data_IF_187445582889
#
_entry.id   IF_187445582889
#
_cell.length_a   1.000
_cell.length_b   1.000
_cell.length_c   1.000
_cell.angle_alpha   90.00
_cell.angle_beta   90.00
_cell.angle_gamma   90.00
#
_symmetry.space_group_name_H-M   'P 1'
#
loop_
_entity.id
_entity.type
_entity.pdbx_description
1 polymer ?
#
# COMPACT_ATOMS: atom_id res chain seq x y z
N UNK A 1 -5.11 -15.57 -11.50
CA UNK A 1 -4.63 -15.20 -10.16
C UNK A 1 -3.93 -13.51 -10.68
N UNK A 2 -4.58 -12.69 -10.47
CA UNK A 2 -4.37 -11.27 -10.82
C UNK A 2 -3.22 -11.31 -9.31
N UNK A 3 -2.15 -11.75 -9.31
CA UNK A 3 -1.19 -11.06 -8.01
C UNK A 3 -0.78 -10.06 -8.01
N UNK A 4 -0.94 -8.80 -9.07
CA UNK A 4 -0.75 -7.36 -8.09
C UNK A 4 -0.72 -6.91 -9.84
N UNK A 5 -1.20 -5.27 -9.08
CA UNK A 5 -2.06 -4.03 -10.34
C UNK A 5 -0.80 -3.42 -10.24
N UNK A 6 -0.61 -3.59 -11.48
CA UNK A 6 1.09 -2.76 -12.31
C UNK A 6 0.65 -1.17 -11.66
N UNK A 7 -0.09 -0.22 -11.73
CA UNK A 7 -0.12 0.42 -11.08
C UNK A 7 0.00 0.99 -9.76
N UNK A 8 -0.60 0.40 -8.91
CA UNK A 8 -0.10 0.06 -7.35
C UNK A 8 1.45 0.08 -7.12
N UNK A 9 1.82 -0.77 -7.86
CA UNK A 9 3.31 -0.91 -8.28
C UNK A 9 4.57 -0.10 -7.70
N UNK A 10 3.62 1.17 -8.78
CA UNK A 10 4.36 2.26 -9.02
C UNK A 10 4.20 2.89 -7.69
N UNK A 11 3.15 3.09 -7.30
CA UNK A 11 2.68 4.40 -6.24
C UNK A 11 3.05 3.46 -4.56
N UNK A 12 3.66 2.37 -5.03
CA UNK A 12 4.08 1.91 -3.26
C UNK A 12 5.17 2.33 -3.39
N UNK A 13 6.40 2.26 -4.75
CA UNK A 13 7.45 2.55 -4.81
C UNK A 13 7.91 3.80 -4.10
N UNK A 14 7.17 4.92 -5.08
CA UNK A 14 7.32 6.68 -4.31
C UNK A 14 6.63 6.67 -3.43
N UNK A 15 5.75 5.96 -2.71
CA UNK A 15 5.53 5.93 -1.39
C UNK A 15 6.55 5.72 -0.37
N UNK A 16 7.05 4.79 -0.74
CA UNK A 16 7.87 3.90 0.24
C UNK A 16 9.14 4.62 0.40
N UNK A 17 9.63 5.23 -1.08
CA UNK A 17 10.60 6.52 -1.15
C UNK A 17 10.42 7.21 -0.64
N UNK A 18 9.22 7.84 -0.93
CA UNK A 18 8.68 9.69 0.70
C UNK A 18 8.96 9.19 1.87
N UNK A 19 8.54 7.93 2.27
CA UNK A 19 8.75 7.22 3.62
C UNK A 19 10.47 7.31 4.18
N UNK A 20 10.66 7.06 3.51
CA UNK A 20 12.84 7.04 4.00
C UNK A 20 13.02 8.27 3.67
N UNK A 21 12.93 8.70 2.71
CA UNK A 21 13.84 10.15 2.45
C UNK A 21 13.07 11.31 2.69
N UNK A 22 11.75 11.50 3.03
CA UNK A 22 11.31 12.63 2.82
C UNK A 22 10.60 12.62 4.81
N UNK A 23 10.12 11.83 4.99
CA UNK A 23 9.46 11.75 6.58
C UNK A 23 10.78 10.76 7.48
N UNK A 24 11.72 10.03 7.02
CA UNK A 24 12.85 9.87 7.60
C UNK A 24 12.50 8.56 8.52
N UNK A 25 11.47 7.32 8.16
CA UNK A 25 10.91 6.60 9.13
C UNK A 25 12.30 5.24 9.15
N UNK A 26 12.03 4.99 10.01
CA UNK A 26 13.26 3.28 9.82
C UNK A 26 12.75 2.34 8.88
N UNK A 27 13.87 1.91 8.47
CA UNK A 27 13.11 0.44 7.31
C UNK A 27 11.96 -0.82 8.05
N UNK A 28 12.27 -0.58 9.78
CA UNK A 28 11.21 -1.45 10.29
C UNK A 28 9.80 -0.62 10.31
N UNK A 29 9.58 0.50 10.07
CA UNK A 29 8.60 1.25 10.19
C UNK A 29 8.11 1.18 8.82
N UNK A 30 8.81 1.54 7.61
CA UNK A 30 8.45 1.27 6.36
C UNK A 30 8.20 -0.33 6.03
N UNK A 31 8.97 -1.06 6.39
CA UNK A 31 8.21 -2.70 6.62
C UNK A 31 6.84 -3.34 7.07
N UNK A 32 6.59 -2.47 8.13
CA UNK A 32 5.37 -2.57 8.60
C UNK A 32 4.19 -2.26 7.90
N UNK A 33 4.39 -1.06 7.23
CA UNK A 33 4.01 -0.31 6.14
C UNK A 33 3.32 -0.76 5.30
N UNK A 34 4.19 -1.90 5.06
CA UNK A 34 4.63 -2.83 3.58
C UNK A 34 3.67 -4.14 3.50
N UNK A 35 3.68 -4.35 4.99
CA UNK A 35 2.48 -5.90 5.34
C UNK A 35 1.09 -4.84 5.60
N UNK A 36 1.16 -4.01 6.30
CA UNK A 36 -0.19 -3.20 6.28
C UNK A 36 -1.06 -3.20 4.92
N UNK A 37 -0.12 -2.55 4.00
CA UNK A 37 -0.66 -2.26 2.49
C UNK A 37 -0.93 -4.07 1.32
N UNK A 38 -0.16 -4.79 1.79
CA UNK A 38 -0.16 -6.05 1.02
C UNK A 38 -1.58 -6.97 1.87
N UNK A 39 -1.64 -6.48 3.35
CA UNK A 39 -2.91 -6.88 3.87
C UNK A 39 -4.36 -6.37 2.70
N UNK A 40 -4.30 -5.46 2.99
CA UNK A 40 -5.36 -4.45 2.61
C UNK A 40 -5.64 -4.74 1.09
N UNK A 41 -4.61 -4.78 0.11
CA UNK A 41 -4.44 -4.93 -1.34
C UNK A 41 -5.68 -6.64 -1.26
N UNK A 42 -5.00 -7.64 -0.62
CA UNK A 42 -5.11 -8.99 -0.39
C UNK A 42 -7.35 -8.64 0.11
N UNK A 43 -7.28 -7.95 0.95
CA UNK A 43 -8.49 -7.65 1.69
C UNK A 43 -9.93 -7.01 0.33
N UNK A 44 -9.08 -6.14 -0.39
CA UNK A 44 -9.82 -5.54 -1.85
C UNK A 44 -9.30 -5.96 -3.13
N UNK A 45 -8.96 -7.54 -3.26
CA UNK A 45 -7.90 -8.23 -3.99
C UNK A 45 -7.85 -7.69 -5.59
N UNK A 46 -6.55 -7.10 -4.97
CA UNK A 46 -6.15 -6.23 -5.46
C UNK A 46 -6.58 -4.94 -6.80
N UNK A 47 -7.39 -3.92 -5.94
CA UNK A 47 -8.10 -3.11 -6.37
C UNK A 47 -7.22 -2.01 -6.83
N UNK A 48 -7.44 -1.15 -7.55
CA UNK A 48 -6.94 -0.20 -8.03
C UNK A 48 -6.59 1.09 -7.05
N UNK A 49 -5.42 1.26 -6.04
CA UNK A 49 -5.72 1.83 -4.98
C UNK A 49 -6.32 3.91 -5.26
N UNK A 50 -6.52 3.96 -6.22
CA UNK A 50 -7.52 5.33 -6.83
C UNK A 50 -8.71 5.36 -6.77
N UNK A 51 -9.33 3.96 -6.79
CA UNK A 51 -10.77 3.96 -5.72
C UNK A 51 -11.17 3.38 -4.83
N UNK A 52 -9.91 3.91 -3.97
CA UNK A 52 -10.02 3.71 -2.46
C UNK A 52 -11.23 4.85 -1.92
N UNK A 53 -11.52 3.88 -1.14
CA UNK A 53 -13.46 4.50 -0.79
C UNK A 53 -13.18 4.36 0.99
N UNK A 54 -13.35 5.14 1.64
CA UNK A 54 -13.55 5.02 3.16
C UNK A 54 -14.23 4.31 4.03
N UNK A 55 -15.04 3.80 2.77
CA UNK A 55 -15.91 2.78 3.73
C UNK A 55 -15.94 1.15 3.19
N UNK A 56 -14.62 0.81 2.46
CA UNK A 56 -13.97 -0.14 2.56
C UNK A 56 -12.86 -0.35 3.49
N UNK A 57 -11.94 1.08 4.07
CA UNK A 57 -11.20 0.80 5.12
C UNK A 57 -11.88 0.85 6.56
N UNK A 58 -13.29 0.88 6.40
CA UNK A 58 -14.00 0.54 7.78
C UNK A 58 -14.33 -0.77 8.08
N UNK A 59 -14.38 -1.57 6.97
CA UNK A 59 -14.83 -2.76 6.72
C UNK A 59 -13.16 -3.67 7.16
N UNK A 60 -12.00 -3.14 7.19
CA UNK A 60 -10.73 -3.62 7.32
C UNK A 60 -10.19 -3.45 8.53
#
# INVERSE_FOLDING_TARGET
>A
MIKYHPRNARIKRDYFEWQKEANRKSDSTIDNIRKAIDRYERYTVFDDFRIFNKHKAIGF
#
